data_IF_052096236717
#
_entry.id   IF_052096236717
#
_cell.length_a   1.000
_cell.length_b   1.000
_cell.length_c   1.000
_cell.angle_alpha   90.00
_cell.angle_beta   90.00
_cell.angle_gamma   90.00
#
_symmetry.space_group_name_H-M   'P 1'
#
loop_
_entity.id
_entity.type
_entity.pdbx_description
1 polymer ?
#
# COMPACT_ATOMS: atom_id res chain seq x y z
N UNK A 1 -26.33 -12.49 -50.32
CA UNK A 1 -25.93 -11.83 -49.49
C UNK A 1 -26.20 -12.52 -47.75
N UNK A 2 -24.77 -13.00 -47.34
CA UNK A 2 -25.30 -13.29 -46.05
C UNK A 2 -24.69 -12.38 -44.88
N UNK A 3 -25.52 -11.92 -44.05
CA UNK A 3 -25.97 -11.06 -43.04
C UNK A 3 -24.87 -11.44 -41.63
N UNK A 4 -23.84 -10.52 -41.82
CA UNK A 4 -22.57 -10.86 -40.51
C UNK A 4 -23.48 -10.05 -39.37
N UNK A 5 -24.40 -10.80 -38.64
CA UNK A 5 -24.71 -10.62 -37.43
C UNK A 5 -23.85 -10.35 -36.79
N UNK A 6 -23.43 -8.52 -36.50
CA UNK A 6 -21.98 -7.71 -35.65
C UNK A 6 -22.87 -7.51 -35.04
N UNK A 7 -24.30 -8.37 -33.87
CA UNK A 7 -24.59 -8.12 -32.51
C UNK A 7 -24.30 -9.12 -31.60
N UNK A 8 -23.62 -7.33 -30.83
CA UNK A 8 -23.41 -7.70 -29.08
C UNK A 8 -22.58 -8.57 -28.31
N UNK A 9 -21.69 -8.41 -28.37
CA UNK A 9 -20.70 -8.59 -26.96
C UNK A 9 -19.71 -7.67 -26.75
N UNK A 10 -19.86 -6.80 -26.56
CA UNK A 10 -18.58 -5.34 -26.20
C UNK A 10 -19.33 -4.85 -24.81
N UNK A 11 -20.36 -5.34 -24.02
CA UNK A 11 -20.84 -5.18 -22.99
C UNK A 11 -20.70 -5.73 -21.69
N UNK A 12 -19.98 -6.96 -22.02
CA UNK A 12 -19.62 -7.71 -20.81
C UNK A 12 -17.82 -7.83 -20.80
N UNK A 13 -17.67 -7.31 -21.77
CA UNK A 13 -15.82 -6.73 -21.65
C UNK A 13 -15.74 -5.74 -21.26
N UNK A 14 -16.15 -4.56 -21.39
CA UNK A 14 -16.11 -3.05 -20.70
C UNK A 14 -15.95 -3.13 -19.23
N UNK A 15 -16.84 -3.53 -18.10
CA UNK A 15 -17.16 -3.89 -16.96
C UNK A 15 -16.46 -4.68 -16.27
N UNK A 16 -16.15 -6.11 -17.03
CA UNK A 16 -14.49 -6.64 -16.36
C UNK A 16 -13.12 -5.98 -16.55
N UNK A 17 -13.32 -5.32 -17.67
CA UNK A 17 -12.35 -4.68 -17.91
C UNK A 17 -12.11 -3.00 -16.56
N UNK A 18 -12.78 -2.62 -16.50
CA UNK A 18 -13.06 -1.28 -15.54
C UNK A 18 -13.12 -1.87 -13.98
N UNK A 19 -13.69 -3.22 -13.93
CA UNK A 19 -12.58 -3.91 -12.07
C UNK A 19 -11.65 -4.06 -12.24
N UNK A 20 -11.20 -5.04 -13.61
CA UNK A 20 -9.46 -5.22 -13.32
C UNK A 20 -8.82 -4.08 -13.26
N UNK A 21 -8.47 -2.85 -14.02
CA UNK A 21 -8.06 -1.71 -13.80
C UNK A 21 -8.24 -0.78 -12.13
N UNK A 22 -9.14 -1.04 -11.97
CA UNK A 22 -9.47 -0.48 -10.34
C UNK A 22 -8.94 -1.56 -9.38
N UNK A 23 -8.81 -2.82 -9.72
CA UNK A 23 -8.14 -3.56 -8.83
C UNK A 23 -6.46 -3.64 -9.15
N UNK A 24 -5.98 -3.48 -9.99
CA UNK A 24 -4.46 -3.17 -10.63
C UNK A 24 -4.07 -1.64 -9.70
N UNK A 25 -4.85 -0.74 -9.89
CA UNK A 25 -4.84 0.53 -9.47
C UNK A 25 -4.81 0.42 -7.74
N UNK A 26 -5.24 -0.35 -7.10
CA UNK A 26 -5.46 -0.74 -5.82
C UNK A 26 -4.25 -1.61 -5.38
N UNK A 27 -3.77 -2.56 -6.00
CA UNK A 27 -2.58 -2.74 -5.98
C UNK A 27 -1.40 -2.19 -6.12
N UNK A 28 -1.20 -1.28 -6.79
CA UNK A 28 -0.15 -0.56 -7.07
C UNK A 28 0.35 0.47 -5.96
N UNK A 29 -0.69 1.15 -5.35
CA UNK A 29 -0.63 1.84 -4.17
C UNK A 29 -0.52 0.80 -2.84
N UNK A 30 -1.07 -0.07 -2.71
CA UNK A 30 -0.75 -1.19 -2.23
C UNK A 30 1.02 -1.43 -2.02
N UNK A 31 1.30 -1.59 -3.60
CA UNK A 31 2.51 -2.20 -3.08
C UNK A 31 3.58 -0.76 -2.89
N UNK A 32 3.32 0.11 -2.73
CA UNK A 32 3.87 1.34 -2.80
C UNK A 32 3.72 1.68 -1.17
N UNK A 33 2.29 1.44 -0.43
CA UNK A 33 2.44 1.64 0.91
C UNK A 33 3.62 0.64 1.60
N UNK A 34 3.61 -0.58 0.82
CA UNK A 34 4.38 -1.42 1.52
C UNK A 34 6.15 -1.41 1.55
N UNK A 35 5.64 -0.88 0.50
CA UNK A 35 7.53 -0.60 0.10
C UNK A 35 7.94 0.89 1.04
N UNK A 36 7.03 1.61 1.38
CA UNK A 36 6.87 2.91 2.28
C UNK A 36 7.62 2.38 3.82
N UNK A 37 6.40 1.16 4.52
CA UNK A 37 6.87 0.65 5.55
C UNK A 37 8.33 -0.09 5.28
N UNK A 38 8.35 -1.40 4.70
CA UNK A 38 9.51 -2.11 4.24
C UNK A 38 11.18 -1.35 4.51
N UNK A 39 11.30 0.03 3.87
CA UNK A 39 12.37 0.79 3.81
C UNK A 39 12.42 1.39 5.46
N UNK A 40 11.46 1.92 5.70
CA UNK A 40 11.45 2.23 7.21
C UNK A 40 11.94 1.64 8.18
N UNK A 41 11.15 -0.33 7.98
CA UNK A 41 12.20 -1.35 8.70
C UNK A 41 13.62 -1.43 8.78
N UNK A 42 14.02 -1.41 7.36
CA UNK A 42 15.35 -1.41 7.07
C UNK A 42 16.21 0.01 7.50
N UNK A 43 15.53 0.77 7.77
CA UNK A 43 16.32 2.09 8.06
C UNK A 43 16.11 1.69 9.72
N UNK A 44 15.22 1.38 10.51
CA UNK A 44 15.07 0.95 11.78
C UNK A 44 16.21 0.20 12.48
N UNK A 45 16.46 -1.24 11.40
CA UNK A 45 17.34 -2.06 11.77
C UNK A 45 18.72 -1.24 11.66
N UNK A 46 19.18 -0.22 10.60
CA UNK A 46 20.66 0.33 10.49
C UNK A 46 20.22 0.91 11.97
N UNK A 47 19.32 1.94 12.62
CA UNK A 47 19.51 2.58 13.62
C UNK A 47 19.92 1.69 14.86
N UNK A 48 19.20 0.62 14.99
CA UNK A 48 19.48 -0.59 15.89
C UNK A 48 20.85 -0.87 16.03
N UNK A 49 21.57 -1.10 14.69
CA UNK A 49 22.67 -1.78 14.45
C UNK A 49 23.80 -0.54 15.34
N UNK A 50 23.67 0.66 15.37
CA UNK A 50 24.01 1.91 15.39
C UNK A 50 24.18 1.91 16.67
N UNK A 51 22.92 1.78 17.56
CA UNK A 51 22.66 2.14 18.97
C UNK A 51 23.83 1.03 19.54
N UNK A 52 23.85 -0.23 18.87
CA UNK A 52 24.38 -1.28 19.52
C UNK A 52 26.01 -1.36 19.40
N UNK A 53 26.23 -0.49 18.58
CA UNK A 53 27.93 -0.04 18.15
C UNK A 53 27.97 0.55 19.36
N UNK A 54 27.19 1.66 19.73
CA UNK A 54 27.37 3.34 20.65
C UNK A 54 26.89 2.51 21.72
N UNK A 55 26.35 1.60 22.60
CA UNK A 55 26.45 0.86 23.54
C UNK A 55 27.91 0.21 23.92
N UNK A 56 28.52 -0.62 22.82
CA UNK A 56 29.26 -1.14 23.02
C UNK A 56 30.62 -0.36 22.81
N UNK A 57 30.84 1.27 23.05
CA UNK A 57 32.00 1.90 22.27
C UNK A 57 32.42 2.09 23.78
N UNK A 58 33.82 2.36 23.65
CA UNK A 58 34.93 2.47 24.60
C UNK A 58 34.39 3.57 25.48
N UNK A 59 34.30 4.83 24.80
CA UNK A 59 33.37 6.16 25.72
C UNK A 59 32.05 6.14 25.28
N UNK A 60 31.34 6.93 26.43
CA UNK A 60 30.04 7.42 25.93
C UNK A 60 29.37 8.16 24.80
N UNK A 61 28.75 7.53 24.08
CA UNK A 61 28.00 8.75 23.03
C UNK A 61 28.32 9.78 23.00
N UNK A 62 28.03 10.81 21.99
CA UNK A 62 27.62 12.40 22.16
C UNK A 62 26.31 12.55 22.29
N UNK A 63 25.65 13.55 23.23
CA UNK A 63 24.59 14.09 22.72
C UNK A 63 23.90 14.16 21.51
N UNK A 64 24.75 14.62 20.54
CA UNK A 64 24.43 15.06 19.09
C UNK A 64 24.33 14.01 18.22
N UNK A 65 24.75 12.64 18.67
CA UNK A 65 24.76 11.38 18.03
C UNK A 65 23.32 10.79 18.51
N UNK A 66 23.49 10.78 19.76
CA UNK A 66 22.00 10.14 20.26
C UNK A 66 20.63 11.21 20.06
N UNK A 67 20.63 12.19 19.65
CA UNK A 67 19.48 13.27 19.29
C UNK A 67 19.67 12.88 17.64
N UNK A 68 20.38 12.87 16.45
CA UNK A 68 20.35 12.42 15.43
C UNK A 68 19.87 11.12 15.02
N UNK A 69 20.30 9.92 15.72
CA UNK A 69 19.65 8.29 15.83
C UNK A 69 18.47 8.72 16.48
N UNK A 70 17.85 9.61 17.66
CA UNK A 70 16.36 9.65 17.77
C UNK A 70 15.59 10.17 16.67
N UNK A 71 16.14 11.17 16.31
CA UNK A 71 15.31 11.84 14.51
C UNK A 71 14.98 10.72 13.52
N UNK A 72 16.44 10.07 13.29
CA UNK A 72 15.50 8.81 12.33
C UNK A 72 14.76 8.00 12.71
N UNK A 73 14.66 7.69 13.88
CA UNK A 73 13.73 6.81 14.10
C UNK A 73 12.65 7.41 14.47
N UNK A 74 12.34 8.53 14.75
CA UNK A 74 10.99 8.94 15.13
C UNK A 74 10.47 9.42 12.96
N UNK A 75 11.69 9.59 12.35
CA UNK A 75 11.40 10.04 10.83
C UNK A 75 10.63 8.55 10.64
N UNK A 76 11.60 7.29 10.75
CA UNK A 76 10.83 5.94 10.20
C UNK A 76 9.89 5.31 10.97
N UNK A 77 9.59 5.67 12.26
CA UNK A 77 8.25 5.85 12.87
C UNK A 77 7.14 6.05 12.06
N UNK A 78 7.26 7.50 11.35
CA UNK A 78 6.40 8.39 11.38
C UNK A 78 6.14 7.98 9.35
N UNK A 79 7.15 7.49 8.95
CA UNK A 79 6.64 6.41 7.65
C UNK A 79 6.18 5.23 7.56
N UNK A 80 6.07 4.52 8.80
CA UNK A 80 5.07 3.39 9.23
C UNK A 80 4.02 3.47 9.13
N UNK A 81 4.13 4.93 10.17
CA UNK A 81 2.57 4.93 10.24
C UNK A 81 1.53 5.41 9.44
N UNK A 82 2.54 5.87 8.60
CA UNK A 82 1.95 6.59 7.10
C UNK A 82 1.00 5.58 6.16
N UNK A 83 2.19 4.83 6.38
CA UNK A 83 2.41 4.12 5.13
C UNK A 83 1.07 2.68 5.55
N UNK A 84 0.73 2.44 6.75
CA UNK A 84 -0.03 1.97 7.36
C UNK A 84 -1.73 2.43 7.51
N UNK A 85 -1.29 3.91 7.45
CA UNK A 85 -2.84 4.62 7.32
C UNK A 85 -3.12 4.53 6.00
N UNK A 86 -2.45 4.21 4.96
CA UNK A 86 -2.32 4.51 3.02
C UNK A 86 -2.97 2.77 3.06
N UNK A 87 -2.35 1.62 3.77
CA UNK A 87 -3.32 0.35 3.80
C UNK A 87 -4.45 0.28 4.22
N UNK A 88 -4.69 0.79 5.48
CA UNK A 88 -6.08 0.94 5.89
C UNK A 88 -6.95 1.29 4.88
N UNK A 89 -6.42 2.59 4.53
CA UNK A 89 -7.51 3.36 3.42
C UNK A 89 -7.83 2.48 2.40
N UNK A 90 -6.81 1.97 1.62
CA UNK A 90 -6.86 0.93 0.42
C UNK A 90 -7.68 0.07 0.83
N UNK A 91 -7.40 -0.90 2.09
CA UNK A 91 -8.12 -1.75 2.24
C UNK A 91 -10.02 -1.57 2.55
N UNK A 92 -10.74 -0.20 2.88
CA UNK A 92 -11.88 0.39 2.88
C UNK A 92 -12.17 0.45 1.42
N UNK A 93 -11.54 0.73 0.81
CA UNK A 93 -11.37 1.47 -0.64
C UNK A 93 -12.23 -0.22 -1.29
N UNK A 94 -10.91 -0.97 -1.35
CA UNK A 94 -11.81 -2.46 -1.58
C UNK A 94 -13.19 -2.90 -1.39
N UNK A 95 -13.15 -2.88 -0.18
CA UNK A 95 -14.56 -3.14 0.86
C UNK A 95 -15.74 -2.57 -0.23
N UNK A 96 -15.32 -1.12 -0.11
CA UNK A 96 -16.56 -0.35 -1.08
C UNK A 96 -16.86 -0.87 -2.28
N UNK A 97 -15.70 -0.86 -2.83
CA UNK A 97 -15.90 -1.07 -4.23
C UNK A 97 -16.27 -2.97 -4.73
N UNK A 98 -15.74 -3.82 -3.50
CA UNK A 98 -16.44 -5.12 -3.87
C UNK A 98 -18.01 -4.91 -3.54
N UNK A 99 -18.52 -4.08 -2.56
CA UNK A 99 -19.88 -3.87 -2.33
C UNK A 99 -20.70 -3.22 -3.76
N UNK A 100 -20.02 -2.36 -3.88
CA UNK A 100 -20.68 -1.91 -5.49
C UNK A 100 -20.95 -2.98 -6.57
N UNK A 101 -19.52 -4.00 -7.13
CA UNK A 101 -19.53 -4.69 -7.39
C UNK A 101 -20.62 -5.88 -7.17
N UNK A 102 -21.00 -6.49 -5.71
CA UNK A 102 -22.03 -7.24 -5.50
C UNK A 102 -23.44 -6.79 -5.77
N UNK A 103 -23.94 -5.53 -5.60
CA UNK A 103 -24.47 -4.92 -5.26
C UNK A 103 -25.42 -4.56 -7.31
N UNK A 104 -24.31 -4.04 -8.08
CA UNK A 104 -24.85 -4.58 -9.02
C UNK A 104 -24.91 -5.67 -9.96
N UNK A 105 -24.67 -6.85 -9.27
CA UNK A 105 -24.57 -8.53 -9.48
C UNK A 105 -26.30 -8.59 -9.32
N UNK A 106 -26.96 -8.46 -8.16
CA UNK A 106 -28.03 -8.29 -7.58
C UNK A 106 -29.02 -8.30 -8.19
N UNK A 107 -29.12 -6.86 -8.78
CA UNK A 107 -30.19 -5.97 -9.56
C UNK A 107 -30.29 -6.98 -10.62
N UNK A 108 -29.26 -8.14 -11.56
CA UNK A 108 -29.56 -8.28 -12.58
C UNK A 108 -30.22 -9.98 -12.36
N UNK A 109 -30.79 -10.12 -11.75
CA UNK A 109 -31.51 -11.51 -10.80
C UNK A 109 -33.23 -11.18 -10.92
N UNK A 110 -33.72 -10.28 -11.71
CA UNK A 110 -34.78 -10.81 -12.21
C UNK A 110 -35.57 -10.31 -13.52
#
# INVERSE_FOLDING_TARGET
MSYINSNSNGWGNQHTNDVANKVDHIADKIQFAVDMVNNAAISLESAQQELNALANAPYPPQSSQLSQLASRIGTSKRQIDDGLAKIKEMARTIDSETDHIQTNNQHRGW
#
